data_IF_046242351825
#
_entry.id   IF_046242351825
#
_cell.length_a   1.000
_cell.length_b   1.000
_cell.length_c   1.000
_cell.angle_alpha   90.00
_cell.angle_beta   90.00
_cell.angle_gamma   90.00
#
_symmetry.space_group_name_H-M   'P 1'
#
loop_
_entity.id
_entity.type
_entity.pdbx_description
1 polymer ?
#
# COMPACT_ATOMS: atom_id res chain seq x y z
N UNK A 1 8.59 10.39 9.10
CA UNK A 1 7.02 10.52 9.21
C UNK A 1 6.66 10.40 10.55
N UNK A 2 6.76 10.26 11.46
CA UNK A 2 6.27 10.01 12.51
C UNK A 2 6.31 11.61 13.37
N UNK A 3 6.98 12.73 13.26
CA UNK A 3 6.58 13.87 13.79
C UNK A 3 5.14 14.41 13.45
N UNK A 4 4.90 13.98 12.02
CA UNK A 4 3.70 14.73 11.77
C UNK A 4 2.59 13.42 11.57
N UNK A 5 2.56 11.98 11.98
CA UNK A 5 1.53 11.33 11.73
C UNK A 5 1.39 10.57 13.16
N UNK A 6 2.13 11.04 13.88
CA UNK A 6 2.40 10.20 15.31
C UNK A 6 3.10 8.72 15.25
N UNK A 7 4.23 8.42 16.31
CA UNK A 7 4.33 6.86 16.33
C UNK A 7 3.45 5.61 16.85
N UNK A 8 2.06 6.33 17.03
CA UNK A 8 1.19 5.36 17.20
C UNK A 8 1.04 4.69 15.85
N UNK A 9 1.34 5.25 15.33
CA UNK A 9 0.32 5.09 13.59
C UNK A 9 2.00 4.63 12.63
N UNK A 10 2.58 4.82 12.83
CA UNK A 10 3.74 5.02 12.05
C UNK A 10 5.08 4.21 12.85
N UNK A 11 5.46 2.88 12.31
CA UNK A 11 6.34 2.01 12.68
C UNK A 11 7.55 2.12 11.52
N UNK A 12 8.93 3.12 12.21
CA UNK A 12 9.69 2.65 11.31
C UNK A 12 10.17 0.87 11.23
N UNK A 13 10.91 0.98 9.54
CA UNK A 13 11.19 -0.03 9.39
C UNK A 13 12.71 -0.45 10.16
N UNK A 14 12.91 -1.74 10.33
CA UNK A 14 14.57 -2.12 10.91
C UNK A 14 15.22 -2.39 9.70
N UNK A 15 16.46 -1.62 9.57
CA UNK A 15 17.21 -1.93 8.11
C UNK A 15 18.28 -3.18 8.55
N UNK A 16 17.91 -4.40 7.93
CA UNK A 16 18.73 -5.52 8.14
C UNK A 16 19.82 -5.49 5.99
N UNK A 17 20.89 -5.84 7.14
CA UNK A 17 21.75 -6.70 6.44
C UNK A 17 21.73 -7.85 5.49
N UNK A 18 21.50 -7.84 3.88
CA UNK A 18 21.43 -8.83 3.52
C UNK A 18 22.55 -9.49 2.83
N UNK A 19 22.75 -10.96 3.00
CA UNK A 19 24.10 -11.21 1.80
C UNK A 19 23.73 -11.38 0.61
N UNK A 20 25.21 -11.26 -0.24
CA UNK A 20 25.38 -11.39 -1.77
C UNK A 20 24.47 -12.41 -2.55
N UNK A 21 23.44 -12.25 -3.32
CA UNK A 21 22.78 -12.75 -3.87
C UNK A 21 21.58 -12.83 -3.02
N UNK A 22 21.45 -12.89 -1.92
CA UNK A 22 19.82 -12.48 -1.35
C UNK A 22 19.05 -12.30 -2.24
N UNK A 23 19.40 -10.86 -3.29
CA UNK A 23 17.85 -10.41 -3.73
C UNK A 23 17.71 -11.40 -5.31
N UNK A 24 18.56 -11.73 -5.58
CA UNK A 24 18.23 -12.40 -6.86
C UNK A 24 17.90 -13.57 -6.34
N UNK A 25 17.98 -15.01 -5.42
CA UNK A 25 17.42 -15.78 -4.98
C UNK A 25 15.56 -15.29 -4.66
N UNK A 26 15.47 -14.38 -4.06
CA UNK A 26 14.16 -14.05 -3.52
C UNK A 26 13.55 -13.62 -4.73
N UNK A 27 14.08 -13.20 -5.86
CA UNK A 27 13.35 -12.58 -7.24
C UNK A 27 13.07 -13.55 -8.23
N UNK A 28 14.05 -14.91 -8.06
CA UNK A 28 13.39 -16.04 -8.50
C UNK A 28 12.44 -16.55 -7.86
N UNK A 29 12.48 -16.68 -6.54
CA UNK A 29 11.35 -17.37 -5.67
C UNK A 29 10.23 -16.50 -6.02
N UNK A 30 10.33 -15.68 -6.02
CA UNK A 30 8.47 -14.37 -6.05
C UNK A 30 8.41 -14.64 -7.75
N UNK A 31 9.01 -15.13 -8.42
CA UNK A 31 9.09 -14.53 -10.25
C UNK A 31 7.60 -15.11 -10.43
N UNK A 32 7.20 -16.06 -10.29
CA UNK A 32 5.58 -16.86 -10.86
C UNK A 32 4.39 -15.80 -9.72
N UNK A 33 5.02 -15.84 -8.90
CA UNK A 33 3.98 -15.20 -7.79
C UNK A 33 3.53 -13.80 -8.58
N UNK A 34 4.63 -13.13 -9.16
CA UNK A 34 4.09 -12.01 -9.90
C UNK A 34 2.98 -11.50 -10.70
N UNK A 35 2.45 -10.56 -10.87
CA UNK A 35 1.58 -10.25 -11.66
C UNK A 35 2.14 -9.51 -13.17
N UNK A 36 1.51 -10.48 -13.72
CA UNK A 36 2.21 -10.31 -15.58
C UNK A 36 3.11 -8.86 -15.74
N UNK A 37 2.05 -7.69 -15.64
CA UNK A 37 2.22 -6.22 -15.84
C UNK A 37 3.88 -5.84 -15.17
N UNK A 38 4.10 -6.80 -14.10
CA UNK A 38 5.03 -6.18 -12.84
C UNK A 38 6.66 -7.31 -13.45
N UNK A 39 6.28 -7.71 -14.05
CA UNK A 39 7.35 -8.94 -14.17
C UNK A 39 8.88 -8.03 -15.11
N UNK A 40 8.54 -7.10 -15.61
CA UNK A 40 9.77 -6.61 -16.40
C UNK A 40 10.17 -5.55 -15.26
N UNK A 41 10.06 -5.48 -14.18
CA UNK A 41 10.64 -4.80 -12.99
C UNK A 41 11.52 -5.80 -11.86
N UNK A 42 12.68 -5.92 -12.32
CA UNK A 42 12.91 -7.32 -11.19
C UNK A 42 13.78 -6.36 -9.46
N UNK A 43 14.05 -7.25 -8.63
CA UNK A 43 14.48 -6.63 -7.50
C UNK A 43 15.83 -6.12 -7.90
N UNK A 44 16.57 -5.08 -7.30
CA UNK A 44 17.70 -4.51 -7.06
C UNK A 44 18.95 -5.61 -6.53
N UNK A 45 19.75 -6.16 -7.85
CA UNK A 45 20.30 -7.41 -7.44
C UNK A 45 21.91 -6.87 -6.54
N UNK A 46 22.52 -5.56 -6.63
CA UNK A 46 22.96 -4.86 -5.89
C UNK A 46 23.15 -4.36 -4.62
N UNK A 47 21.27 -4.80 -4.30
CA UNK A 47 21.06 -4.34 -2.75
C UNK A 47 21.74 -5.09 -1.40
N UNK A 48 22.15 -4.39 -1.12
CA UNK A 48 22.97 -4.87 0.62
C UNK A 48 22.12 -4.73 1.75
N UNK A 49 21.25 -4.52 2.09
CA UNK A 49 20.23 -4.09 2.97
C UNK A 49 19.09 -4.61 2.34
N UNK A 50 17.81 -4.84 3.33
CA UNK A 50 16.52 -4.84 3.09
C UNK A 50 15.96 -4.15 4.73
N UNK A 51 14.68 -3.42 4.54
CA UNK A 51 13.79 -2.86 5.50
C UNK A 51 13.00 -3.90 5.75
N UNK A 52 12.75 -4.34 7.17
CA UNK A 52 12.28 -5.69 7.80
C UNK A 52 10.85 -4.44 8.97
N UNK A 53 9.72 -5.51 8.32
CA UNK A 53 8.67 -4.56 9.44
C UNK A 53 7.66 -5.77 9.44
N UNK A 54 6.64 -5.63 10.73
CA UNK A 54 5.81 -6.01 11.06
C UNK A 54 4.60 -6.35 10.33
N UNK A 55 4.25 -7.56 9.96
CA UNK A 55 3.01 -8.02 9.44
C UNK A 55 2.13 -7.21 9.70
N UNK A 56 1.33 -6.34 9.15
CA UNK A 56 0.03 -5.59 9.65
C UNK A 56 -0.75 -6.19 8.81
N UNK A 57 -0.92 -7.55 8.28
CA UNK A 57 -1.91 -8.00 7.89
C UNK A 57 -2.54 -9.08 9.25
N UNK A 58 -1.99 -9.08 10.06
CA UNK A 58 -1.94 -10.15 10.99
C UNK A 58 -1.47 -9.58 12.39
N UNK A 59 -3.14 -9.90 13.27
CA UNK A 59 -2.71 -9.38 14.58
C UNK A 59 -2.95 -10.84 15.88
N UNK A 60 -1.84 -10.39 16.36
CA UNK A 60 -1.59 -11.69 17.65
C UNK A 60 -1.92 -11.31 18.40
N UNK A 61 -2.89 -12.28 19.06
CA UNK A 61 -4.13 -12.19 20.42
C UNK A 61 -4.14 -13.22 21.05
N UNK A 62 -2.78 -12.73 22.83
CA UNK A 62 -2.54 -13.60 23.84
C UNK A 62 -3.62 -13.99 24.39
N UNK A 63 -4.41 -13.88 24.16
CA UNK A 63 -5.49 -14.01 24.88
C UNK A 63 -6.58 -15.53 24.90
N UNK A 64 -6.46 -15.66 23.42
CA UNK A 64 -6.79 -16.69 22.63
C UNK A 64 -6.18 -18.13 22.79
N UNK A 65 -4.94 -18.08 23.67
CA UNK A 65 -4.25 -19.21 24.13
C UNK A 65 -4.52 -19.72 25.39
N UNK A 66 -5.49 -19.50 26.39
CA UNK A 66 -5.99 -19.80 27.39
C UNK A 66 -6.81 -20.79 27.13
N UNK A 67 -7.98 -20.74 26.16
CA UNK A 67 -8.93 -21.68 25.56
C UNK A 67 -8.35 -23.20 24.51
N UNK A 68 -7.00 -23.44 25.14
CA UNK A 68 -6.46 -24.90 24.44
C UNK A 68 -7.14 -25.64 25.10
N UNK A 69 -8.69 -25.62 25.57
CA UNK A 69 -9.08 -26.61 26.17
C UNK A 69 -10.49 -26.66 25.11
N UNK A 70 -11.02 -26.13 24.21
CA UNK A 70 -12.08 -26.24 23.43
C UNK A 70 -11.44 -26.52 21.85
N UNK A 71 -11.79 -26.77 20.84
CA UNK A 71 -12.06 -27.25 19.30
C UNK A 71 -12.19 -26.05 18.71
N UNK A 72 -12.53 -24.86 19.48
CA UNK A 72 -12.48 -23.27 18.41
C UNK A 72 -11.56 -22.98 17.92
N UNK A 73 -12.00 -22.76 16.60
CA UNK A 73 -10.37 -21.77 15.80
C UNK A 73 -9.70 -21.03 16.35
N UNK A 74 -8.61 -20.18 16.35
CA UNK A 74 -8.59 -19.25 16.47
C UNK A 74 -8.98 -18.35 15.54
N UNK A 75 -9.55 -16.61 16.42
CA UNK A 75 -10.21 -15.81 15.36
C UNK A 75 -9.39 -15.18 14.64
N UNK A 76 -10.29 -15.27 13.13
CA UNK A 76 -9.67 -15.02 12.08
C UNK A 76 -9.13 -13.48 11.81
N UNK A 77 -8.03 -13.24 11.43
CA UNK A 77 -7.74 -11.58 11.44
C UNK A 77 -8.17 -11.06 9.76
N UNK A 78 -8.86 -10.06 9.68
CA UNK A 78 -9.17 -9.66 8.81
C UNK A 78 -8.56 -7.91 8.65
N UNK A 79 -7.61 -7.89 7.68
CA UNK A 79 -7.14 -6.86 7.47
C UNK A 79 -7.50 -5.99 6.05
N UNK A 80 -7.35 -4.80 6.27
CA UNK A 80 -8.24 -3.44 5.15
C UNK A 80 -7.05 -2.36 4.43
N UNK A 81 -6.24 -2.89 3.76
CA UNK A 81 -5.52 -1.84 2.95
C UNK A 81 -6.45 -1.04 2.22
N UNK A 82 -6.37 0.49 2.36
CA UNK A 82 -6.77 1.60 1.84
C UNK A 82 -5.54 2.57 1.28
N UNK A 83 -5.45 2.53 0.31
CA UNK A 83 -4.72 3.74 -0.54
C UNK A 83 -5.40 5.13 -0.85
N UNK A 84 -5.53 6.35 -0.25
CA UNK A 84 -6.46 7.07 -0.31
C UNK A 84 -6.21 8.05 -1.08
N UNK A 85 -5.53 8.24 -1.54
CA UNK A 85 -4.64 9.58 -2.45
C UNK A 85 -4.96 10.64 -2.00
N UNK A 86 -4.91 12.04 -3.00
CA UNK A 86 -5.13 13.49 -2.21
C UNK A 86 -6.61 13.50 -1.85
N UNK A 87 -6.94 13.62 -0.75
CA UNK A 87 -8.31 14.36 -0.24
C UNK A 87 -8.96 15.84 -0.47
N UNK A 88 -8.12 16.57 -1.20
CA UNK A 88 -8.06 18.00 -1.67
C UNK A 88 -7.88 18.60 -2.84
N UNK A 89 -8.98 19.14 -3.22
CA UNK A 89 -8.52 20.16 -4.33
C UNK A 89 -7.99 21.37 -4.48
N UNK A 90 -6.76 21.17 -5.30
CA UNK A 90 -5.80 22.79 -5.23
C UNK A 90 -6.61 23.87 -4.79
N UNK A 91 -5.67 25.32 -4.18
CA UNK A 91 -6.13 26.36 -4.50
C UNK A 91 -5.56 27.40 -5.17
N UNK A 92 -4.17 27.06 -5.44
CA UNK A 92 -2.92 27.57 -6.14
C UNK A 92 -3.20 28.55 -7.20
N UNK A 93 -2.94 29.94 -6.91
CA UNK A 93 -3.35 30.45 -8.47
C UNK A 93 -2.14 30.75 -9.74
N UNK A 94 -1.25 30.02 -9.30
CA UNK A 94 -0.45 29.16 -10.60
C UNK A 94 -0.67 28.22 -11.47
N UNK A 95 -2.25 27.88 -11.42
CA UNK A 95 -2.59 26.26 -12.07
C UNK A 95 -3.57 27.01 -12.98
N UNK A 96 -2.95 27.28 -14.29
CA UNK A 96 -3.69 27.47 -15.34
C UNK A 96 -5.01 26.96 -16.06
N UNK A 97 -4.78 25.20 -15.46
CA UNK A 97 -6.13 24.91 -16.16
C UNK A 97 -7.39 24.91 -14.81
N UNK A 98 -8.51 25.61 -15.22
CA UNK A 98 -9.81 25.84 -14.68
C UNK A 98 -10.45 24.53 -13.55
N UNK A 99 -10.30 23.44 -14.82
CA UNK A 99 -11.01 22.52 -14.25
C UNK A 99 -10.65 21.31 -13.08
N UNK A 100 -9.10 22.26 -12.59
CA UNK A 100 -8.23 21.49 -11.30
C UNK A 100 -8.90 22.17 -10.27
N UNK A 101 -9.91 22.68 -10.49
CA UNK A 101 -10.21 23.46 -8.99
C UNK A 101 -11.97 23.06 -8.49
N UNK A 102 -11.75 21.99 -10.29
CA UNK A 102 -13.45 21.31 -9.80
C UNK A 102 -13.68 20.06 -9.52
N UNK A 103 -12.38 19.18 -10.20
CA UNK A 103 -12.31 17.75 -9.98
C UNK A 103 -11.07 17.54 -9.01
N UNK A 104 -11.53 16.58 -7.86
CA UNK A 104 -9.99 15.71 -7.39
C UNK A 104 -9.36 15.30 -8.61
N UNK A 105 -7.38 15.46 -8.20
CA UNK A 105 -6.51 14.73 -9.02
C UNK A 105 -7.17 13.42 -9.04
N UNK A 106 -7.65 12.30 -8.34
CA UNK A 106 -7.65 11.03 -8.57
C UNK A 106 -9.25 10.91 -10.02
N UNK A 107 -10.54 11.46 -9.79
CA UNK A 107 -11.02 11.45 -10.54
C UNK A 107 -10.53 11.65 -12.34
N UNK A 108 -9.64 12.98 -12.49
CA UNK A 108 -9.32 13.80 -13.68
C UNK A 108 -8.00 12.14 -14.06
N UNK A 109 -7.81 11.55 -13.10
CA UNK A 109 -6.36 10.41 -13.50
C UNK A 109 -7.47 9.06 -13.89
N UNK A 110 -8.32 8.64 -12.98
CA UNK A 110 -9.33 7.86 -13.33
C UNK A 110 -9.49 7.21 -15.08
N UNK A 111 -9.77 8.41 -15.75
CA UNK A 111 -10.33 8.50 -17.21
C UNK A 111 -9.29 8.34 -17.54
N UNK A 112 -7.91 8.97 -17.67
CA UNK A 112 -6.86 8.81 -18.00
C UNK A 112 -6.22 7.43 -18.26
N UNK A 113 -6.75 6.51 -17.11
CA UNK A 113 -6.10 5.21 -16.96
C UNK A 113 -7.25 4.03 -17.44
N UNK A 114 -8.60 4.02 -17.70
CA UNK A 114 -9.77 3.66 -18.06
C UNK A 114 -9.79 3.78 -19.66
N UNK A 115 -8.94 5.03 -20.44
CA UNK A 115 -8.84 5.32 -22.06
C UNK A 115 -7.69 4.43 -22.48
N UNK A 116 -6.59 4.21 -21.38
CA UNK A 116 -4.99 3.71 -21.35
C UNK A 116 -5.55 2.27 -21.18
N UNK A 117 -6.69 1.56 -20.76
CA UNK A 117 -6.45 0.03 -20.69
C UNK A 117 -5.94 -0.69 -19.21
N UNK A 118 -5.50 0.43 -18.02
CA UNK A 118 -5.44 0.49 -17.45
C UNK A 118 -6.34 -0.31 -16.17
N UNK A 119 -7.60 -0.06 -16.47
CA UNK A 119 -8.53 -0.52 -15.36
C UNK A 119 -9.27 -0.68 -16.42
N UNK A 120 -9.96 -1.77 -16.12
CA UNK A 120 -11.55 -2.47 -16.83
C UNK A 120 -12.58 -1.21 -16.97
N UNK A 121 -12.73 -0.94 -15.20
CA UNK A 121 -13.46 0.14 -14.76
C UNK A 121 -13.43 1.77 -14.42
N UNK A 122 -14.35 2.24 -14.69
CA UNK A 122 -14.10 3.57 -14.02
C UNK A 122 -14.53 3.48 -12.60
N UNK A 123 -13.70 3.44 -11.27
CA UNK A 123 -13.97 4.02 -9.83
C UNK A 123 -14.71 4.99 -9.37
N UNK A 124 -15.83 4.84 -8.81
CA UNK A 124 -16.85 5.62 -8.08
C UNK A 124 -16.01 6.19 -6.90
N UNK A 125 -15.14 6.20 -6.47
CA UNK A 125 -14.34 6.19 -5.26
C UNK A 125 -13.81 7.55 -5.67
N UNK A 126 -14.42 8.74 -4.81
CA UNK A 126 -13.78 9.86 -4.21
C UNK A 126 -13.05 10.35 -3.35
N UNK A 127 -11.74 10.40 -3.54
CA UNK A 127 -11.05 11.19 -2.14
C UNK A 127 -11.11 11.87 -1.30
N UNK A 128 -11.81 13.16 -2.08
CA UNK A 128 -12.45 14.22 -1.23
C UNK A 128 -13.77 13.57 -0.26
N UNK A 129 -14.44 13.11 -0.73
CA UNK A 129 -15.50 12.01 0.08
C UNK A 129 -14.96 11.17 1.03
N UNK A 130 -13.96 10.76 1.04
CA UNK A 130 -13.36 10.30 2.38
C UNK A 130 -12.66 10.69 3.34
N UNK A 131 -12.09 11.86 3.13
CA UNK A 131 -12.03 12.94 3.55
C UNK A 131 -12.30 14.45 4.21
N UNK A 132 -13.80 13.82 4.21
CA UNK A 132 -14.76 15.02 4.23
C UNK A 132 -15.13 15.47 5.24
N UNK A 133 -15.15 14.73 6.71
CA UNK A 133 -14.93 15.18 8.04
C UNK A 133 -15.00 13.20 8.86
#
# INVERSE_FOLDING_TARGET
MQPLLSSVYVIPPLLEKIPIGFAEKVNRAVKKARPAHRKGKDIDFAARAALVLPDFCYVFQPNCISSMQSNVPYPATISIEIKPKSGFIPISNHIKNPIKFKVCKFCMRSHLKSKNGLWLEQSRYCPVDLFSG
#
